data_IF_342889128486
#
_entry.id   IF_342889128486
#
_cell.length_a   1.000
_cell.length_b   1.000
_cell.length_c   1.000
_cell.angle_alpha   90.00
_cell.angle_beta   90.00
_cell.angle_gamma   90.00
#
_symmetry.space_group_name_H-M   'P 1'
#
loop_
_entity.id
_entity.type
_entity.pdbx_description
1 polymer ?
#
# COMPACT_ATOMS: atom_id res chain seq x y z
N UNK A 1 15.16 21.94 6.92
CA UNK A 1 14.41 20.67 6.39
C UNK A 1 12.61 20.67 7.22
N UNK A 2 11.72 21.47 6.70
CA UNK A 2 10.57 21.64 7.38
C UNK A 2 9.65 20.33 6.28
N UNK A 3 8.99 19.45 6.96
CA UNK A 3 7.91 17.95 6.40
C UNK A 3 9.16 17.07 6.17
N UNK A 4 9.71 16.71 6.86
CA UNK A 4 10.65 15.61 6.50
C UNK A 4 9.96 14.02 6.02
N UNK A 5 8.91 14.39 7.70
CA UNK A 5 7.79 12.85 7.41
C UNK A 5 7.39 12.99 6.25
N UNK A 6 6.66 14.28 6.09
CA UNK A 6 5.59 14.72 4.57
C UNK A 6 6.81 13.72 3.36
N UNK A 7 7.77 14.75 3.18
CA UNK A 7 8.51 14.09 2.02
C UNK A 7 9.25 12.62 1.77
N UNK A 8 8.97 11.93 3.24
CA UNK A 8 9.35 10.59 2.99
C UNK A 8 8.49 9.87 2.31
N UNK A 9 7.15 9.72 3.22
CA UNK A 9 6.06 8.89 3.01
C UNK A 9 5.39 9.49 1.84
N UNK A 10 5.73 10.75 1.07
CA UNK A 10 4.90 11.02 -0.39
C UNK A 10 5.79 10.56 -1.06
N UNK A 11 7.47 10.30 -0.66
CA UNK A 11 8.30 9.78 -1.74
C UNK A 11 8.05 8.10 -2.04
N UNK A 12 7.48 7.53 -1.21
CA UNK A 12 7.34 6.08 -1.03
C UNK A 12 5.65 5.91 -1.50
N UNK A 13 4.56 6.43 -1.18
CA UNK A 13 3.82 6.93 -2.13
C UNK A 13 3.88 7.05 -3.34
N UNK A 14 4.84 7.66 -4.21
CA UNK A 14 4.65 7.59 -5.36
C UNK A 14 5.36 6.70 -6.26
N UNK A 15 6.33 6.08 -5.34
CA UNK A 15 7.12 4.65 -5.80
C UNK A 15 6.04 3.38 -5.84
N UNK A 16 5.08 3.27 -5.19
CA UNK A 16 3.62 2.51 -4.80
C UNK A 16 3.26 2.71 -6.25
N UNK A 17 2.58 3.67 -6.12
CA UNK A 17 1.25 4.27 -7.40
C UNK A 17 2.21 4.16 -8.70
N UNK A 18 3.43 4.45 -8.77
CA UNK A 18 4.28 4.36 -10.21
C UNK A 18 4.08 2.59 -10.32
N UNK A 19 4.52 2.00 -9.57
CA UNK A 19 4.83 0.09 -9.61
C UNK A 19 3.88 -0.21 -9.87
N UNK A 20 2.15 -0.03 -8.94
CA UNK A 20 1.20 -0.64 -9.09
C UNK A 20 0.71 -0.34 -10.29
N UNK A 21 0.13 0.95 -11.38
CA UNK A 21 0.44 1.80 -12.52
C UNK A 21 1.13 0.59 -13.20
N UNK A 22 2.56 0.12 -13.26
CA UNK A 22 2.77 -0.73 -14.13
C UNK A 22 2.65 -1.83 -13.80
N UNK A 23 2.65 -2.63 -13.31
CA UNK A 23 2.38 -3.85 -12.95
C UNK A 23 0.31 -3.67 -13.78
N UNK A 24 -0.40 -2.98 -13.49
CA UNK A 24 -1.79 -3.00 -14.08
C UNK A 24 -1.69 -3.30 -15.70
N UNK A 25 -0.61 -2.47 -16.01
CA UNK A 25 -0.19 -1.80 -17.21
C UNK A 25 0.00 -3.06 -18.56
N UNK A 26 0.80 -4.54 -17.51
CA UNK A 26 0.98 -5.75 -18.18
C UNK A 26 0.43 -6.96 -17.68
N UNK A 27 -0.90 -6.65 -17.00
CA UNK A 27 -2.05 -7.93 -16.97
C UNK A 27 -1.96 -8.32 -18.28
N UNK A 28 -2.53 -7.70 -19.10
CA UNK A 28 -2.73 -8.21 -20.34
C UNK A 28 -1.86 -8.46 -21.49
N UNK A 29 -0.94 -7.68 -21.60
CA UNK A 29 0.32 -8.34 -22.40
C UNK A 29 1.28 -8.67 -21.64
N UNK A 30 1.57 -9.14 -20.48
CA UNK A 30 3.01 -9.87 -19.70
C UNK A 30 2.86 -10.35 -18.22
N UNK A 31 1.56 -11.39 -18.52
CA UNK A 31 0.78 -11.66 -17.10
C UNK A 31 1.95 -12.41 -15.92
N UNK A 32 3.39 -12.62 -16.17
CA UNK A 32 4.37 -13.30 -15.32
C UNK A 32 5.27 -11.83 -14.83
N UNK A 33 5.48 -10.92 -16.06
CA UNK A 33 5.73 -9.24 -15.42
C UNK A 33 5.08 -8.97 -14.30
N UNK A 34 3.40 -8.48 -14.80
CA UNK A 34 2.92 -8.15 -13.72
C UNK A 34 2.45 -9.11 -12.76
N UNK A 35 2.87 -10.17 -12.65
CA UNK A 35 2.72 -10.95 -11.10
C UNK A 35 4.00 -10.45 -10.31
N UNK A 36 5.51 -10.51 -11.13
CA UNK A 36 6.47 -10.56 -10.57
C UNK A 36 6.51 -9.13 -10.01
N UNK A 37 6.44 -7.74 -10.76
CA UNK A 37 6.45 -6.58 -10.57
C UNK A 37 4.80 -6.73 -9.22
N UNK A 38 4.09 -6.89 -8.81
CA UNK A 38 2.99 -7.11 -7.85
C UNK A 38 3.38 -7.69 -6.61
N UNK A 39 4.40 -8.59 -6.92
CA UNK A 39 4.94 -9.26 -5.84
C UNK A 39 5.79 -8.30 -5.05
N UNK A 40 6.44 -7.98 -5.81
CA UNK A 40 7.82 -6.22 -4.98
C UNK A 40 6.78 -5.71 -4.43
N UNK A 41 5.76 -5.53 -4.96
CA UNK A 41 4.84 -4.17 -4.44
C UNK A 41 4.17 -4.80 -3.26
N UNK A 42 3.40 -6.00 -3.27
CA UNK A 42 2.67 -6.52 -1.94
C UNK A 42 3.54 -6.56 -1.03
N UNK A 43 4.60 -6.76 -1.38
CA UNK A 43 5.70 -7.00 0.25
C UNK A 43 6.04 -5.26 0.65
N UNK A 44 6.66 -4.30 -0.46
CA UNK A 44 6.36 -3.28 0.15
C UNK A 44 5.04 -2.59 0.94
N UNK A 45 4.20 -2.44 0.62
CA UNK A 45 2.76 -2.44 0.62
C UNK A 45 1.99 -2.36 2.23
N UNK A 46 2.56 -3.89 2.12
CA UNK A 46 2.60 -4.87 3.77
C UNK A 46 3.22 -3.97 5.19
N UNK A 47 4.81 -4.23 4.66
CA UNK A 47 5.30 -3.73 5.27
C UNK A 47 5.40 -2.26 5.39
N UNK A 48 4.83 -1.66 4.58
CA UNK A 48 4.58 0.33 4.85
C UNK A 48 3.46 0.24 5.80
N UNK A 49 1.85 -0.50 5.47
CA UNK A 49 1.24 -0.63 6.52
C UNK A 49 1.10 -1.11 7.46
N UNK A 50 2.20 -2.05 7.94
CA UNK A 50 2.66 -2.54 9.32
C UNK A 50 3.41 -1.56 10.28
N UNK A 51 4.49 -0.31 9.16
CA UNK A 51 5.06 0.66 10.15
C UNK A 51 3.81 1.49 10.39
N UNK A 52 2.51 1.87 9.25
CA UNK A 52 1.60 3.30 9.84
C UNK A 52 0.68 2.34 11.13
N UNK A 53 0.29 1.24 11.30
CA UNK A 53 -0.79 0.54 12.18
C UNK A 53 0.56 0.42 13.44
N UNK A 54 1.44 0.13 13.70
CA UNK A 54 2.47 -0.46 15.12
C UNK A 54 3.39 0.83 15.09
N UNK A 55 3.77 1.65 14.46
CA UNK A 55 4.51 3.03 14.75
C UNK A 55 3.92 4.43 14.73
N UNK A 56 3.37 4.63 13.45
CA UNK A 56 2.65 5.81 13.22
C UNK A 56 1.48 6.34 14.32
N UNK A 57 0.11 5.23 13.93
CA UNK A 57 -0.69 5.09 14.48
C UNK A 57 -0.96 5.35 15.60
N UNK A 58 0.09 4.54 17.18
CA UNK A 58 0.16 4.67 17.83
C UNK A 58 0.97 6.49 18.84
N UNK A 59 1.45 6.79 18.55
CA UNK A 59 1.39 8.35 18.84
C UNK A 59 -0.12 9.01 18.92
N UNK A 60 -0.56 8.53 18.09
CA UNK A 60 -1.94 9.23 18.26
C UNK A 60 -2.63 8.86 19.16
N UNK A 61 -2.61 7.76 19.99
CA UNK A 61 -3.19 6.97 21.48
C UNK A 61 -2.70 6.80 22.04
N UNK A 62 -1.67 7.35 22.10
CA UNK A 62 -0.81 7.40 24.04
C UNK A 62 -0.77 8.66 24.45
N UNK A 63 -1.86 9.01 25.08
CA UNK A 63 -2.35 10.30 25.99
C UNK A 63 -0.84 11.11 26.43
N UNK A 64 0.71 10.65 26.41
CA UNK A 64 1.69 11.52 26.75
C UNK A 64 2.18 11.76 25.53
N UNK A 65 1.80 11.38 24.59
CA UNK A 65 2.10 11.81 23.25
C UNK A 65 1.80 13.24 22.60
N UNK A 66 2.29 13.91 22.00
CA UNK A 66 1.87 15.85 21.39
C UNK A 66 0.65 15.62 20.82
N UNK A 67 1.05 13.99 19.68
CA UNK A 67 -0.34 13.72 19.01
C UNK A 67 -1.32 13.21 19.30
N UNK A 68 -1.73 13.09 20.66
CA UNK A 68 -2.92 12.30 21.08
C UNK A 68 -3.99 13.06 20.61
N UNK A 69 -5.07 11.89 20.34
CA UNK A 69 -6.35 12.54 19.57
C UNK A 69 -6.36 13.74 18.69
N UNK A 70 -4.96 14.08 17.65
CA UNK A 70 -5.18 14.84 16.92
C UNK A 70 -5.69 14.02 15.69
N UNK A 71 -5.73 13.49 15.31
CA UNK A 71 -6.22 12.72 14.06
C UNK A 71 -6.65 11.47 14.49
N UNK A 72 -8.08 11.48 13.78
CA UNK A 72 -8.86 9.94 13.66
C UNK A 72 -7.81 8.92 13.17
N UNK A 73 -7.52 7.87 13.68
CA UNK A 73 -6.76 6.80 12.91
C UNK A 73 -7.64 5.64 13.01
N UNK A 74 -8.58 5.23 13.31
CA UNK A 74 -9.93 4.26 13.30
C UNK A 74 -10.39 3.75 11.97
N UNK A 75 -10.66 5.08 11.45
CA UNK A 75 -10.89 4.85 10.05
C UNK A 75 -10.06 4.25 8.75
N UNK A 76 -9.00 5.13 9.16
CA UNK A 76 -7.56 4.87 8.43
C UNK A 76 -7.36 2.75 8.44
N UNK A 77 -7.46 2.72 9.94
CA UNK A 77 -7.23 1.09 10.37
C UNK A 77 -8.38 -0.11 9.10
N UNK A 78 -9.47 0.73 9.14
CA UNK A 78 -10.25 -0.08 8.41
C UNK A 78 -10.53 -0.10 6.66
N UNK A 79 -9.35 1.34 5.98
CA UNK A 79 -9.15 1.27 4.77
C UNK A 79 -8.33 0.36 4.81
N UNK A 80 -6.97 0.62 5.61
CA UNK A 80 -6.05 -0.80 5.49
C UNK A 80 -6.07 -2.18 5.46
N UNK A 81 -7.06 -2.70 6.44
CA UNK A 81 -7.70 -3.68 6.10
C UNK A 81 -8.18 -4.36 5.16
N UNK A 82 -8.92 -3.36 4.04
CA UNK A 82 -9.54 -3.43 2.69
C UNK A 82 -8.37 -3.66 1.76
N UNK A 83 -7.27 -2.35 2.06
CA UNK A 83 -5.93 -2.60 1.13
C UNK A 83 -5.36 -3.95 1.06
N UNK A 84 -5.79 -4.81 2.24
CA UNK A 84 -4.37 -5.87 2.51
C UNK A 84 -5.67 -7.03 2.11
N UNK A 85 -7.43 -7.04 2.03
CA UNK A 85 -7.67 -8.24 1.68
C UNK A 85 -7.90 -8.26 -0.10
N UNK A 86 -7.71 -6.87 -0.54
CA UNK A 86 -7.37 -6.36 -2.33
C UNK A 86 -6.04 -7.06 -2.79
N UNK A 87 -5.11 -6.73 -1.87
CA UNK A 87 -3.47 -7.36 -2.13
C UNK A 87 -3.71 -8.74 -2.20
N UNK A 88 -4.40 -9.57 -1.34
CA UNK A 88 -4.76 -10.89 -1.35
C UNK A 88 -4.83 -11.41 -2.53
N UNK A 89 -6.38 -10.77 -3.06
CA UNK A 89 -6.99 -10.96 -3.94
C UNK A 89 -6.03 -11.15 -5.21
N UNK A 90 -5.75 -9.83 -5.48
CA UNK A 90 -4.90 -9.63 -6.93
C UNK A 90 -3.56 -11.00 -6.93
N UNK A 91 -3.16 -11.03 -5.50
CA UNK A 91 -2.09 -11.83 -5.30
C UNK A 91 -2.23 -13.42 -5.85
N UNK A 92 -3.60 -13.81 -5.30
CA UNK A 92 -3.96 -15.06 -5.91
C UNK A 92 -4.25 -15.18 -7.00
N UNK A 93 -5.08 -14.28 -7.49
CA UNK A 93 -5.58 -14.05 -9.34
C UNK A 93 -4.70 -13.88 -10.21
N UNK A 94 -3.63 -13.31 -9.57
CA UNK A 94 -2.61 -13.34 -10.71
C UNK A 94 -1.69 -14.55 -10.74
N UNK A 95 -1.52 -15.13 -9.37
CA UNK A 95 -1.35 -16.10 -9.59
C UNK A 95 -1.63 -17.81 -9.82
N UNK A 96 -3.18 -17.86 -10.37
CA UNK A 96 -3.63 -18.32 -10.55
C UNK A 96 -4.02 -18.22 -12.53
N UNK A 97 -3.33 -16.93 -13.06
CA UNK A 97 -3.29 -16.48 -14.24
C UNK A 97 -2.59 -17.55 -15.03
N UNK A 98 -1.49 -16.70 -14.44
CA UNK A 98 0.08 -17.57 -14.73
C UNK A 98 -0.25 -19.04 -14.49
N UNK A 99 -0.66 -19.85 -13.48
CA UNK A 99 -0.83 -21.17 -13.76
C UNK A 99 -1.86 -21.71 -15.15
N UNK A 100 -3.06 -21.38 -15.31
CA UNK A 100 -3.64 -21.24 -16.24
C UNK A 100 -2.85 -21.02 -17.22
N UNK A 101 -2.10 -20.28 -17.76
CA UNK A 101 -1.45 -19.41 -19.01
C UNK A 101 -0.38 -20.69 -19.29
N UNK A 102 0.03 -21.59 -18.34
CA UNK A 102 1.03 -22.72 -18.81
C UNK A 102 0.39 -23.86 -19.66
N UNK A 103 -0.77 -24.20 -19.40
CA UNK A 103 -1.60 -24.80 -19.79
C UNK A 103 -2.03 -25.01 -21.10
N UNK A 104 -1.95 -25.85 -21.98
CA UNK A 104 -2.06 -26.47 -23.44
C UNK A 104 -3.48 -26.47 -23.86
N UNK A 105 -4.83 -26.31 -22.87
CA UNK A 105 -6.07 -26.38 -23.19
C UNK A 105 -6.58 -25.08 -23.70
N UNK A 106 -7.90 -25.07 -24.20
CA UNK A 106 -8.17 -23.73 -24.67
C UNK A 106 -9.53 -23.67 -23.31
N UNK A 107 -9.88 -24.29 -23.23
CA UNK A 107 -10.26 -23.97 -21.29
C UNK A 107 -10.12 -23.14 -20.50
N UNK A 108 -8.66 -23.68 -20.19
CA UNK A 108 -7.24 -22.58 -19.33
C UNK A 108 -7.15 -21.14 -20.04
N UNK A 109 -7.49 -20.98 -21.30
CA UNK A 109 -7.20 -19.99 -22.04
C UNK A 109 -8.37 -19.25 -21.72
N UNK A 110 -9.92 -19.58 -22.17
CA UNK A 110 -11.16 -19.11 -21.75
C UNK A 110 -11.55 -18.58 -19.96
N UNK A 111 -10.74 -19.63 -19.16
CA UNK A 111 -10.49 -19.66 -17.90
C UNK A 111 -10.17 -18.38 -17.52
N UNK A 112 -8.54 -18.15 -18.25
CA UNK A 112 -7.46 -17.67 -17.58
C UNK A 112 -7.79 -15.87 -18.18
N UNK A 113 -8.57 -15.50 -19.40
CA UNK A 113 -9.15 -14.17 -19.85
C UNK A 113 -10.58 -13.73 -18.71
N UNK A 114 -11.00 -14.51 -18.60
CA UNK A 114 -12.43 -14.59 -17.37
C UNK A 114 -11.90 -14.11 -15.88
N UNK A 115 -10.59 -14.70 -15.66
CA UNK A 115 -9.94 -14.29 -14.72
C UNK A 115 -9.07 -12.75 -14.42
N UNK A 116 -8.66 -12.45 -15.49
CA UNK A 116 -8.26 -11.24 -15.91
C UNK A 116 -9.55 -10.26 -16.07
N UNK A 117 -10.42 -10.58 -16.42
CA UNK A 117 -11.54 -9.55 -16.94
C UNK A 117 -12.21 -8.96 -15.59
N UNK A 118 -12.27 -10.52 -14.23
CA UNK A 118 -12.50 -9.73 -12.94
C UNK A 118 -11.70 -9.18 -11.89
N UNK A 119 -10.13 -9.87 -12.10
CA UNK A 119 -9.27 -8.67 -11.66
C UNK A 119 -8.83 -7.47 -11.81
N UNK A 120 -9.15 -6.63 -13.15
CA UNK A 120 -9.11 -5.79 -13.27
C UNK A 120 -9.92 -4.43 -12.50
N UNK A 121 -11.16 -4.27 -11.89
CA UNK A 121 -11.66 -3.96 -11.34
C UNK A 121 -11.42 -4.11 -9.72
N UNK A 122 -10.94 -4.88 -9.35
CA UNK A 122 -10.31 -5.13 -8.22
C UNK A 122 -9.01 -4.29 -7.51
N UNK A 123 -7.92 -4.42 -9.11
CA UNK A 123 -7.02 -3.68 -9.14
C UNK A 123 -6.93 -2.14 -9.18
N UNK A 124 -7.97 -1.34 -9.85
CA UNK A 124 -8.53 -0.34 -9.97
C UNK A 124 -8.82 -0.18 -8.41
N UNK A 125 -10.03 -0.86 -7.57
CA UNK A 125 -10.32 -0.62 -6.36
C UNK A 125 -9.44 -0.22 -5.60
N UNK A 126 -8.08 -0.98 -5.40
CA UNK A 126 -7.12 -1.03 -4.46
C UNK A 126 -6.19 0.73 -4.79
N UNK A 127 -6.20 0.66 -5.89
CA UNK A 127 -5.34 1.87 -6.93
C UNK A 127 -6.19 3.44 -6.34
N UNK A 128 -7.28 3.32 -6.55
CA UNK A 128 -8.26 4.30 -5.93
C UNK A 128 -8.07 4.58 -4.55
N UNK A 129 -8.60 3.41 -3.56
CA UNK A 129 -8.28 3.29 -2.03
C UNK A 129 -6.87 3.81 -1.79
N UNK A 130 -5.77 3.51 -2.41
CA UNK A 130 -4.30 3.97 -1.57
C UNK A 130 -4.41 5.27 -2.25
N UNK A 131 -5.02 5.99 -3.37
CA UNK A 131 -4.37 7.09 -3.46
C UNK A 131 -5.57 8.06 -2.97
N UNK A 132 -7.14 7.86 -2.73
CA UNK A 132 -7.60 8.55 -1.35
C UNK A 132 -6.86 8.37 0.23
N UNK A 133 -6.35 7.35 0.57
CA UNK A 133 -5.49 7.18 1.88
C UNK A 133 -4.32 7.97 1.26
N UNK A 134 -3.29 7.96 0.59
CA UNK A 134 -2.40 8.96 0.30
C UNK A 134 -2.20 10.50 0.83
N UNK A 135 -3.47 11.15 -0.09
CA UNK A 135 -4.43 12.59 0.19
C UNK A 135 -4.40 12.78 1.12
N UNK A 136 -5.45 12.02 2.04
CA UNK A 136 -5.64 11.99 3.56
C UNK A 136 -4.36 12.35 4.32
N UNK A 137 -3.34 11.64 3.91
CA UNK A 137 -2.13 11.32 5.31
C UNK A 137 -1.46 12.58 4.63
N UNK A 138 -1.31 13.05 3.79
CA UNK A 138 -0.56 13.81 2.87
C UNK A 138 -0.91 15.39 3.04
N UNK A 139 -2.08 15.35 3.57
CA UNK A 139 -2.56 17.04 3.60
C UNK A 139 -2.94 16.93 5.50
N UNK A 140 -2.90 15.85 5.87
CA UNK A 140 -2.93 16.19 7.24
C UNK A 140 -2.22 15.26 8.09
N UNK A 141 -2.09 14.18 8.24
CA UNK A 141 -1.34 13.45 8.97
C UNK A 141 -0.12 13.52 9.12
N UNK A 142 0.81 13.30 8.02
CA UNK A 142 2.41 13.40 8.22
C UNK A 142 2.52 15.16 8.45
N UNK A 143 1.95 16.07 7.92
CA UNK A 143 1.97 17.39 8.24
C UNK A 143 1.74 17.71 10.04
N UNK A 144 0.61 17.06 10.24
CA UNK A 144 0.75 17.33 12.09
C UNK A 144 1.63 16.64 12.65
N UNK A 145 2.19 15.40 12.00
CA UNK A 145 3.77 15.07 13.03
C UNK A 145 4.82 15.60 13.02
N UNK A 146 5.15 16.07 11.67
CA UNK A 146 5.95 17.36 10.86
C UNK A 146 5.74 18.32 12.26
N UNK A 147 4.90 18.77 12.39
CA UNK A 147 4.22 20.20 12.97
C UNK A 147 4.60 19.74 14.89
N UNK A 148 4.24 18.60 14.89
CA UNK A 148 3.91 18.14 16.81
C UNK A 148 5.38 17.91 16.99
N UNK A 149 6.26 17.50 16.23
CA UNK A 149 7.56 16.45 16.86
C UNK A 149 8.55 17.30 16.55
N UNK A 150 9.84 17.02 17.60
CA UNK A 150 10.66 18.05 17.26
C UNK A 150 12.03 16.53 16.48
N UNK A 151 12.87 17.09 15.80
CA UNK A 151 13.92 16.37 15.11
C UNK A 151 14.48 15.35 15.92
N UNK A 152 14.67 15.19 17.05
CA UNK A 152 14.73 14.27 17.94
C UNK A 152 14.11 12.87 17.80
N UNK A 153 12.86 13.65 18.24
CA UNK A 153 11.82 12.44 18.18
C UNK A 153 11.63 12.55 16.87
N UNK A 154 11.92 12.85 15.74
CA UNK A 154 11.76 12.12 14.22
C UNK A 154 12.30 11.66 13.83
N UNK A 155 13.73 11.81 14.18
CA UNK A 155 15.18 10.40 14.15
C UNK A 155 14.62 9.68 14.71
N UNK A 156 14.43 9.50 16.16
CA UNK A 156 13.89 8.18 16.99
C UNK A 156 12.84 7.22 16.39
N UNK A 157 11.77 7.58 15.54
CA UNK A 157 11.02 7.30 15.09
C UNK A 157 11.53 6.62 13.73
N UNK A 158 12.30 7.56 13.09
CA UNK A 158 12.73 6.70 12.17
C UNK A 158 13.49 5.31 12.32
N UNK A 159 13.99 5.41 13.09
CA UNK A 159 14.95 4.33 14.03
C UNK A 159 13.63 2.85 14.26
N UNK A 160 12.95 3.53 14.76
CA UNK A 160 11.63 2.68 15.18
C UNK A 160 11.27 2.09 14.28
N UNK A 161 10.89 2.72 12.76
CA UNK A 161 10.18 2.15 11.57
C UNK A 161 11.06 0.93 11.31
N UNK A 162 12.43 1.39 11.01
CA UNK A 162 13.86 0.18 10.27
C UNK A 162 13.90 -0.72 11.13
N UNK A 163 13.74 -1.01 12.95
CA UNK A 163 13.75 -1.85 13.40
C UNK A 163 12.23 -2.97 13.57
N UNK A 164 11.73 -2.28 12.91
CA UNK A 164 10.14 -2.83 12.41
C UNK A 164 9.97 -3.66 11.10
N UNK A 165 10.89 -3.81 10.11
CA UNK A 165 11.48 -5.17 9.12
C UNK A 165 10.28 -6.40 9.42
#
# INVERSE_FOLDING_TARGET
MQGLMTNYFSAIHDKQSFLLSYSYGLIRSNIAQSQHVFNFIKRDLLLFIHWEEEVLFPLFKDEKNPLFESYPTYSLLQEFQHCKMLIEHISLDLSKISTLSQSNNDKAKVEANSTISNLLPIFEELRILLNLLNIKKESIFYPTVDEALTKEEIAELFITIVNHE
#
